data_IF_698234454129
#
_entry.id   IF_698234454129
#
_cell.length_a   1.000
_cell.length_b   1.000
_cell.length_c   1.000
_cell.angle_alpha   90.00
_cell.angle_beta   90.00
_cell.angle_gamma   90.00
#
_symmetry.space_group_name_H-M   'P 1'
#
loop_
_entity.id
_entity.type
_entity.pdbx_description
1 polymer ?
#
# COMPACT_ATOMS: atom_id res chain seq x y z
N UNK A 1 -0.28 28.29 -17.49
CA UNK A 1 -0.82 28.81 -16.68
C UNK A 1 -1.94 27.50 -16.39
N UNK A 2 -1.75 26.29 -16.83
CA UNK A 2 -2.24 25.16 -16.60
C UNK A 2 -2.50 23.75 -15.78
N UNK A 3 -1.23 24.14 -14.49
CA UNK A 3 -0.97 22.76 -13.86
C UNK A 3 -1.41 23.28 -12.55
N UNK A 4 -2.37 24.06 -11.86
CA UNK A 4 -3.15 24.12 -10.94
C UNK A 4 -4.14 23.83 -10.54
N UNK A 5 -4.75 22.61 -11.18
CA UNK A 5 -6.36 22.45 -11.11
C UNK A 5 -6.09 20.79 -10.80
N UNK A 6 -5.04 19.84 -11.63
CA UNK A 6 -4.68 18.86 -11.19
C UNK A 6 -3.69 18.38 -9.53
N UNK A 7 -3.33 19.33 -9.37
CA UNK A 7 -2.59 19.48 -7.86
C UNK A 7 -3.39 19.70 -6.48
N UNK A 8 -4.50 20.43 -7.50
CA UNK A 8 -5.25 20.85 -6.26
C UNK A 8 -6.00 19.76 -5.92
N UNK A 9 -6.88 18.68 -6.66
CA UNK A 9 -7.71 17.55 -7.02
C UNK A 9 -6.94 16.40 -6.00
N UNK A 10 -5.76 16.41 -6.53
CA UNK A 10 -4.83 15.54 -6.10
C UNK A 10 -4.72 15.62 -3.91
N UNK A 11 -4.80 17.13 -3.58
CA UNK A 11 -4.50 17.21 -1.88
C UNK A 11 -5.54 17.71 -1.43
N UNK A 12 -6.78 18.08 -2.08
CA UNK A 12 -7.98 18.29 -1.36
C UNK A 12 -8.70 16.79 -0.41
N UNK A 13 -8.95 16.89 0.24
CA UNK A 13 -9.04 16.17 1.24
C UNK A 13 -10.55 16.16 1.99
N UNK A 14 -11.23 15.18 2.50
CA UNK A 14 -12.28 15.58 3.65
C UNK A 14 -11.99 15.89 4.55
N UNK A 15 -12.76 17.13 5.58
CA UNK A 15 -12.43 17.45 6.63
C UNK A 15 -12.79 16.27 7.78
N UNK A 16 -12.79 14.91 7.73
CA UNK A 16 -13.23 14.23 8.95
C UNK A 16 -12.18 13.72 9.47
N UNK A 17 -12.13 13.94 10.90
CA UNK A 17 -10.97 13.38 11.38
C UNK A 17 -10.53 11.54 11.85
N UNK A 18 -11.21 10.91 11.11
CA UNK A 18 -11.73 9.51 11.13
C UNK A 18 -10.61 8.74 9.95
N UNK A 19 -9.99 9.70 9.03
CA UNK A 19 -9.09 9.06 8.07
C UNK A 19 -8.11 8.96 8.77
N UNK A 20 -7.67 9.49 9.89
CA UNK A 20 -6.22 9.29 10.44
C UNK A 20 -6.10 8.00 11.01
N UNK A 21 -7.40 7.12 11.22
CA UNK A 21 -7.16 5.92 11.83
C UNK A 21 -6.99 4.81 10.58
N UNK A 22 -7.32 5.34 9.56
CA UNK A 22 -7.17 4.44 8.64
C UNK A 22 -5.81 4.65 8.00
N UNK A 23 -5.33 5.86 7.88
CA UNK A 23 -3.56 6.18 8.00
C UNK A 23 -2.95 5.30 8.54
N UNK A 24 -3.11 5.23 9.98
CA UNK A 24 -2.51 4.54 10.82
C UNK A 24 -2.18 3.17 10.76
N UNK A 25 -3.69 2.71 9.94
CA UNK A 25 -3.40 1.27 9.95
C UNK A 25 -2.95 1.01 8.77
N UNK A 26 -3.02 1.57 7.17
CA UNK A 26 -2.15 1.76 6.36
C UNK A 26 -0.88 1.74 6.41
N UNK A 27 -0.38 3.23 6.81
CA UNK A 27 1.09 3.13 6.97
C UNK A 27 1.76 2.61 8.19
N UNK A 28 1.38 2.45 9.24
CA UNK A 28 2.01 1.10 10.27
C UNK A 28 2.22 -0.10 9.96
N UNK A 29 1.38 -0.62 8.38
CA UNK A 29 1.46 -1.85 8.07
C UNK A 29 2.82 -1.89 6.76
N UNK A 30 2.88 -0.81 6.03
CA UNK A 30 3.37 -1.02 4.79
C UNK A 30 5.18 -0.10 5.04
N UNK A 31 4.77 0.65 6.13
CA UNK A 31 6.13 1.62 6.47
C UNK A 31 7.27 0.38 6.73
N UNK A 32 7.17 -0.78 8.20
CA UNK A 32 7.64 -1.86 8.39
C UNK A 32 7.74 -2.77 7.48
N UNK A 33 6.92 -3.11 6.84
CA UNK A 33 7.06 -3.87 6.27
C UNK A 33 8.16 -3.86 4.25
N UNK A 34 8.32 -2.06 4.15
CA UNK A 34 8.71 -1.99 3.23
C UNK A 34 10.15 -1.89 3.91
N UNK A 35 10.38 -1.22 4.72
CA UNK A 35 11.67 -1.73 5.67
C UNK A 35 12.60 -2.62 5.56
N UNK A 36 11.35 -3.85 6.15
CA UNK A 36 12.07 -5.30 6.41
C UNK A 36 12.15 -5.77 5.18
N UNK A 37 11.67 -5.67 4.03
CA UNK A 37 12.24 -6.44 2.57
C UNK A 37 13.45 -5.85 2.10
N UNK A 38 13.77 -4.61 2.78
CA UNK A 38 15.09 -3.70 2.84
C UNK A 38 16.50 -4.54 3.70
N UNK A 39 15.84 -5.06 4.48
CA UNK A 39 17.00 -5.23 5.77
C UNK A 39 17.44 -6.57 5.74
N UNK A 40 15.60 -7.40 5.10
CA UNK A 40 15.55 -8.88 5.69
C UNK A 40 15.38 -9.50 3.76
N UNK A 41 16.45 -9.39 2.74
CA UNK A 41 16.15 -9.08 1.26
C UNK A 41 15.67 -11.16 1.22
N UNK A 42 16.66 -11.63 2.03
CA UNK A 42 17.05 -13.24 1.75
C UNK A 42 15.48 -13.74 1.97
N UNK A 43 14.83 -13.22 3.27
CA UNK A 43 13.40 -13.81 3.98
C UNK A 43 12.16 -13.43 3.82
N UNK A 44 12.17 -11.55 3.57
CA UNK A 44 10.86 -11.15 3.38
C UNK A 44 10.93 -10.19 1.53
N UNK A 45 12.25 -10.01 1.12
CA UNK A 45 12.13 -9.42 -0.05
C UNK A 45 12.39 -10.04 -1.16
N UNK A 46 14.03 -10.30 -2.03
CA UNK A 46 14.38 -10.57 -3.31
C UNK A 46 14.40 -12.12 -3.02
N UNK A 47 14.73 -12.99 -1.61
CA UNK A 47 14.91 -14.50 -1.62
C UNK A 47 13.05 -14.60 -0.89
N UNK A 48 12.55 -13.97 -0.87
CA UNK A 48 10.50 -14.44 -0.89
C UNK A 48 10.07 -13.97 -2.14
N UNK A 49 10.39 -13.15 -2.70
CA UNK A 49 10.20 -13.19 -4.10
C UNK A 49 10.54 -13.98 -5.00
N UNK A 50 11.56 -14.69 -4.89
CA UNK A 50 12.04 -15.97 -5.65
C UNK A 50 11.12 -17.22 -5.59
N UNK A 51 10.80 -17.57 -3.87
CA UNK A 51 10.71 -18.79 -3.56
C UNK A 51 8.65 -18.38 -4.17
N UNK A 52 8.40 -17.12 -4.55
CA UNK A 52 6.64 -16.85 -5.00
C UNK A 52 6.33 -17.25 -6.58
N UNK A 53 7.68 -17.09 -7.19
CA UNK A 53 8.48 -17.22 -8.84
C UNK A 53 7.88 -15.62 -9.54
N UNK A 54 8.16 -14.14 -8.58
CA UNK A 54 8.12 -13.07 -8.95
C UNK A 54 9.49 -13.30 -10.37
N UNK A 55 9.15 -12.81 -11.15
CA UNK A 55 10.44 -12.06 -12.47
C UNK A 55 11.45 -11.51 -11.89
N UNK A 56 12.81 -11.82 -12.15
CA UNK A 56 13.65 -10.80 -11.66
C UNK A 56 13.85 -9.93 -9.79
N UNK A 57 13.80 -11.15 -8.92
CA UNK A 57 13.33 -10.78 -7.45
C UNK A 57 14.63 -9.97 -7.07
N UNK A 58 15.47 -10.16 -7.56
CA UNK A 58 17.16 -9.30 -7.17
C UNK A 58 16.52 -7.61 -7.10
N UNK A 59 15.50 -7.29 -8.48
CA UNK A 59 15.29 -6.15 -9.09
C UNK A 59 13.86 -5.71 -8.26
N UNK A 60 12.86 -6.66 -8.19
CA UNK A 60 11.88 -6.16 -8.02
C UNK A 60 11.29 -6.32 -6.07
N UNK A 61 12.16 -6.95 -5.63
CA UNK A 61 12.30 -7.19 -3.85
C UNK A 61 12.65 -5.58 -3.73
N UNK A 62 13.92 -5.32 -3.61
CA UNK A 62 14.08 -3.79 -3.28
C UNK A 62 13.14 -2.79 -3.96
N UNK A 63 12.50 -3.17 -5.09
CA UNK A 63 11.80 -2.05 -6.17
C UNK A 63 10.48 -1.45 -4.78
N UNK A 64 10.08 -2.94 -4.36
CA UNK A 64 8.44 -2.73 -3.96
C UNK A 64 8.92 -2.82 -2.22
N UNK A 65 9.75 -3.09 -1.91
CA UNK A 65 10.19 -2.56 -0.57
C UNK A 65 10.93 -1.04 -0.63
N UNK A 66 11.17 0.05 -1.54
CA UNK A 66 11.29 1.18 -1.44
C UNK A 66 10.09 1.77 -1.51
N UNK A 67 9.08 1.36 -2.53
CA UNK A 67 7.90 1.20 -2.90
C UNK A 67 6.63 1.87 -1.36
N UNK A 68 6.99 0.32 -0.77
CA UNK A 68 5.75 0.26 0.38
C UNK A 68 6.98 1.39 1.56
N UNK A 69 7.87 1.74 2.11
CA UNK A 69 8.48 2.32 2.51
C UNK A 69 7.82 3.81 2.64
N UNK A 70 8.05 4.35 1.36
CA UNK A 70 8.30 6.33 1.06
C UNK A 70 7.11 6.27 0.38
N UNK A 71 5.72 5.00 0.45
CA UNK A 71 4.46 5.67 -0.02
C UNK A 71 3.75 5.38 1.76
N UNK A 72 3.88 4.46 2.56
CA UNK A 72 3.72 3.71 3.68
C UNK A 72 4.37 5.29 4.55
N UNK A 73 4.94 5.71 4.73
CA UNK A 73 5.71 7.10 5.26
C UNK A 73 4.79 8.09 4.99
N UNK A 74 4.27 8.34 3.96
CA UNK A 74 3.80 9.75 3.35
C UNK A 74 2.40 9.02 3.18
N UNK A 75 1.64 8.13 3.57
CA UNK A 75 -0.23 8.01 3.94
C UNK A 75 0.56 8.53 5.25
N UNK A 76 1.48 7.94 6.72
CA UNK A 76 1.34 8.33 7.79
C UNK A 76 1.28 9.55 8.26
N UNK A 77 2.11 10.50 7.29
CA UNK A 77 2.06 11.75 7.19
C UNK A 77 0.98 12.42 6.88
N UNK A 78 -0.03 11.76 5.88
CA UNK A 78 -0.73 12.31 4.97
C UNK A 78 -0.56 13.85 4.28
N UNK A 79 0.47 13.15 3.42
CA UNK A 79 0.91 14.13 2.30
C UNK A 79 0.89 13.55 0.62
N UNK A 80 0.27 14.07 -0.14
CA UNK A 80 -0.18 13.82 -1.23
C UNK A 80 -1.07 11.84 -1.67
N UNK A 81 -1.86 12.35 -0.32
CA UNK A 81 -2.49 10.47 -0.21
C UNK A 81 -3.31 9.98 -0.70
N UNK A 82 -3.65 10.50 -1.98
CA UNK A 82 -4.42 9.87 -2.87
C UNK A 82 -2.91 9.16 -4.11
N UNK A 83 -1.99 9.88 -4.33
CA UNK A 83 -1.00 9.14 -4.93
C UNK A 83 -0.36 8.22 -4.22
N UNK A 84 -0.09 8.12 -2.99
CA UNK A 84 0.88 7.17 -2.49
C UNK A 84 -0.10 5.83 -1.84
N UNK A 85 -1.47 5.84 -2.43
CA UNK A 85 -2.56 5.03 -2.07
C UNK A 85 -2.44 4.29 -3.43
N UNK A 86 -2.05 4.82 -4.76
CA UNK A 86 -2.48 4.17 -6.03
C UNK A 86 -0.99 3.05 -6.05
N UNK A 87 0.50 3.25 -5.64
CA UNK A 87 1.14 1.98 -5.93
C UNK A 87 1.35 0.69 -4.73
N UNK A 88 0.44 1.66 -3.60
CA UNK A 88 0.33 0.27 -2.45
C UNK A 88 -1.17 -0.53 -2.63
N UNK A 89 -2.01 0.11 -3.21
CA UNK A 89 -2.92 -0.79 -4.15
C UNK A 89 -2.54 -1.66 -5.10
N UNK A 90 -2.09 -1.19 -5.80
CA UNK A 90 -1.17 -2.20 -6.86
C UNK A 90 -0.54 -3.23 -6.48
N UNK A 91 0.00 -3.18 -5.22
CA UNK A 91 1.08 -3.93 -4.49
C UNK A 91 0.65 -5.02 -4.04
N UNK A 92 -1.01 -4.59 -3.34
CA UNK A 92 -1.67 -5.66 -2.69
C UNK A 92 -2.57 -6.83 -3.35
N UNK A 93 -3.05 -5.86 -4.69
CA UNK A 93 -3.60 -6.97 -5.45
C UNK A 93 -2.79 -7.59 -6.58
N UNK A 94 -1.29 -7.20 -7.07
CA UNK A 94 -0.45 -8.28 -7.02
C UNK A 94 0.20 -8.92 -6.19
N UNK A 95 0.13 -9.10 -5.06
CA UNK A 95 0.24 -9.90 -3.38
C UNK A 95 -0.95 -10.92 -3.57
N UNK A 96 -1.78 -10.58 -3.96
CA UNK A 96 -3.20 -11.17 -3.90
C UNK A 96 -3.33 -12.75 -4.43
N UNK A 97 -2.83 -11.75 -5.82
CA UNK A 97 -3.23 -12.21 -7.44
C UNK A 97 -1.45 -13.27 -7.26
N UNK A 98 -0.63 -13.38 -6.48
CA UNK A 98 0.13 -14.18 -6.87
C UNK A 98 0.48 -15.15 -5.71
N UNK A 99 0.19 -14.76 -4.17
CA UNK A 99 0.32 -15.82 -3.41
C UNK A 99 -0.87 -16.20 -3.05
N UNK A 100 -1.95 -15.90 -3.20
CA UNK A 100 -3.48 -16.07 -2.18
C UNK A 100 -4.22 -16.91 -3.38
N UNK A 101 -4.29 -16.44 -4.09
CA UNK A 101 -4.71 -17.57 -5.22
C UNK A 101 -4.41 -19.05 -5.75
N UNK A 102 -2.78 -18.80 -5.58
CA UNK A 102 -2.08 -20.45 -5.52
C UNK A 102 -2.53 -21.51 -3.93
N UNK A 103 -2.79 -20.41 -2.94
CA UNK A 103 -3.04 -20.96 -1.91
C UNK A 103 -4.32 -21.72 -2.01
N UNK A 104 -5.66 -20.64 -2.70
CA UNK A 104 -6.96 -21.38 -2.48
C UNK A 104 -6.76 -22.23 -3.52
N UNK A 105 -6.01 -22.67 -4.71
CA UNK A 105 -5.88 -23.96 -5.69
C UNK A 105 -5.22 -25.04 -4.78
N UNK A 106 -4.36 -24.71 -4.06
CA UNK A 106 -3.11 -25.41 -3.64
C UNK A 106 -2.31 -25.86 -4.65
N UNK A 107 -2.07 -25.60 -5.51
CA UNK A 107 -0.90 -25.93 -6.88
C UNK A 107 -0.24 -24.22 -7.28
N UNK A 108 0.51 -24.62 -7.75
CA UNK A 108 1.38 -23.60 -8.89
C UNK A 108 0.50 -23.10 -9.83
N UNK A 109 0.30 -21.69 -9.59
CA UNK A 109 -0.36 -20.79 -10.61
C UNK A 109 -0.05 -20.03 -11.75
N UNK A 110 -0.05 -19.92 -13.11
CA UNK A 110 0.90 -19.06 -13.71
C UNK A 110 2.54 -19.23 -14.00
N UNK A 111 2.63 -18.38 -13.39
CA UNK A 111 3.51 -18.05 -13.05
C UNK A 111 4.52 -18.31 -11.65
N UNK A 112 3.39 -18.43 -10.62
CA UNK A 112 3.51 -18.22 -9.28
C UNK A 112 3.61 -19.49 -8.56
N UNK A 113 4.42 -19.81 -7.62
CA UNK A 113 4.22 -21.11 -6.53
C UNK A 113 3.55 -21.04 -5.76
N UNK A 114 2.97 -22.25 -5.24
CA UNK A 114 2.59 -22.38 -3.84
C UNK A 114 3.46 -22.13 -2.62
N UNK A 115 3.29 -21.66 -1.55
CA UNK A 115 4.03 -21.47 -0.47
C UNK A 115 3.29 -23.23 0.17
N UNK A 116 4.18 -23.89 0.90
CA UNK A 116 3.76 -25.29 1.68
C UNK A 116 3.28 -24.40 3.11
N UNK A 117 1.82 -25.06 3.42
CA UNK A 117 1.25 -24.85 4.15
C UNK A 117 0.42 -25.89 4.45
N UNK A 118 -0.16 -26.72 6.00
CA UNK A 118 -1.10 -27.62 6.53
C UNK A 118 -1.70 -27.89 5.92
N UNK A 119 -2.71 -26.66 4.97
CA UNK A 119 -3.98 -27.19 4.70
C UNK A 119 -4.28 -25.70 3.60
N UNK A 120 -4.69 -26.78 2.39
CA UNK A 120 -4.63 -25.27 1.30
C UNK A 120 -6.60 -25.15 1.01
N UNK A 121 -7.34 -24.50 0.30
CA UNK A 121 -7.91 -24.01 -0.05
C UNK A 121 -9.11 -22.64 0.15
N UNK A 122 -10.10 -22.40 0.33
CA UNK A 122 -10.66 -21.69 0.30
C UNK A 122 -10.80 -20.42 1.96
N UNK A 123 -10.36 -21.56 3.03
CA UNK A 123 -10.61 -21.21 4.12
C UNK A 123 -8.96 -20.83 4.56
N UNK A 124 -8.31 -21.74 3.68
CA UNK A 124 -6.71 -21.56 4.47
C UNK A 124 -6.43 -19.59 3.61
N UNK A 125 -7.07 -19.73 2.26
CA UNK A 125 -6.43 -18.34 1.97
C UNK A 125 -6.97 -17.24 2.46
N UNK A 126 -8.53 -17.24 2.97
CA UNK A 126 -9.23 -16.32 3.40
C UNK A 126 -8.19 -15.77 4.27
N UNK A 127 -7.91 -17.07 5.62
CA UNK A 127 -7.04 -16.66 6.72
C UNK A 127 -6.03 -15.75 6.39
N UNK A 128 -5.16 -16.34 5.41
CA UNK A 128 -3.92 -15.86 4.85
C UNK A 128 -3.74 -14.48 4.48
N UNK A 129 -4.85 -14.31 3.66
CA UNK A 129 -5.47 -12.99 3.02
C UNK A 129 -5.99 -11.49 4.16
N UNK A 130 -6.13 -11.78 5.12
CA UNK A 130 -6.46 -10.82 6.09
C UNK A 130 -6.22 -9.63 6.39
N UNK A 131 -4.88 -9.51 6.44
CA UNK A 131 -3.63 -8.49 6.72
C UNK A 131 -3.92 -7.78 4.97
N UNK A 132 -3.71 -8.69 3.91
CA UNK A 132 -3.62 -8.15 2.48
C UNK A 132 -5.35 -7.47 2.12
N UNK A 133 -6.07 -8.00 2.44
CA UNK A 133 -7.51 -7.50 2.35
C UNK A 133 -7.63 -6.26 2.77
N UNK A 134 -7.65 -6.05 4.30
CA UNK A 134 -7.80 -4.67 5.29
C UNK A 134 -6.73 -3.73 4.35
N UNK A 135 -5.82 -4.18 3.97
CA UNK A 135 -4.48 -3.30 3.50
C UNK A 135 -5.49 -2.70 1.99
N UNK A 136 -5.73 -3.89 1.26
CA UNK A 136 -6.48 -3.40 -0.07
C UNK A 136 -7.40 -2.10 0.50
N UNK A 137 -8.00 -2.25 1.12
CA UNK A 137 -9.36 -1.83 1.62
C UNK A 137 -9.51 -0.48 1.89
N UNK A 138 -8.28 -0.53 3.19
CA UNK A 138 -7.99 0.76 3.69
C UNK A 138 -7.00 1.58 2.43
N UNK A 139 -6.71 1.01 1.61
CA UNK A 139 -5.76 2.29 0.73
C UNK A 139 -7.17 2.71 -0.38
N UNK A 140 -7.47 2.10 -0.75
CA UNK A 140 -8.82 2.12 -1.48
C UNK A 140 -9.40 3.01 -0.96
N UNK A 141 -9.97 3.19 -0.06
CA UNK A 141 -10.56 4.08 0.87
C UNK A 141 -10.17 5.64 1.14
N UNK A 142 -8.65 5.34 1.38
CA UNK A 142 -7.50 6.59 1.49
C UNK A 142 -7.36 7.21 -0.01
N UNK A 143 -7.57 6.56 -1.41
CA UNK A 143 -7.84 6.60 -3.04
C UNK A 143 -9.21 7.34 -2.62
N UNK A 144 -10.50 7.42 -2.63
CA UNK A 144 -11.42 7.95 -2.61
C UNK A 144 -11.67 8.92 -1.82
N UNK A 145 -11.00 9.16 -0.15
CA UNK A 145 -11.67 10.07 0.62
C UNK A 145 -11.04 10.74 0.91
N UNK A 146 -8.98 10.82 0.28
CA UNK A 146 -8.22 11.34 1.12
C UNK A 146 -7.62 11.50 2.27
N UNK A 147 -6.82 12.34 2.57
CA UNK A 147 -5.88 12.65 4.01
C UNK A 147 -6.72 12.86 5.04
N UNK A 148 -7.40 13.13 5.36
CA UNK A 148 -8.01 13.65 6.38
C UNK A 148 -7.84 14.93 7.02
N UNK A 149 -8.47 15.54 8.25
CA UNK A 149 -8.30 16.62 8.67
C UNK A 149 -6.38 17.02 9.38
N UNK A 150 -6.38 15.88 10.06
CA UNK A 150 -5.05 16.43 10.63
C UNK A 150 -4.01 15.52 9.50
N UNK A 151 -3.91 15.95 8.51
CA UNK A 151 -3.20 15.85 7.54
C UNK A 151 -1.46 16.92 6.99
N UNK A 152 -1.16 16.64 6.24
CA UNK A 152 0.17 17.92 5.76
C UNK A 152 -0.90 17.82 4.91
N UNK A 153 -1.29 17.15 3.70
CA UNK A 153 -2.62 18.00 2.93
C UNK A 153 -3.65 18.94 3.13
N UNK A 154 -3.86 18.94 4.62
CA UNK A 154 -4.52 19.67 4.81
C UNK A 154 -4.42 21.02 5.63
N UNK A 155 -3.23 20.71 6.08
CA UNK A 155 -2.56 21.91 6.48
C UNK A 155 -1.86 22.87 4.93
N UNK A 156 -1.30 22.02 4.46
CA UNK A 156 -1.28 22.67 2.78
C UNK A 156 -2.36 23.44 3.01
N UNK A 157 -3.44 23.17 2.08
CA UNK A 157 -4.67 23.27 1.63
C UNK A 157 -4.76 25.43 2.61
N UNK A 158 -4.90 24.79 3.79
CA UNK A 158 -5.34 26.26 4.88
C UNK A 158 -4.49 27.22 4.78
N UNK A 159 -3.17 26.75 4.57
CA UNK A 159 -2.34 27.48 4.43
C UNK A 159 -1.66 28.68 3.18
N UNK A 160 -2.21 28.17 1.96
CA UNK A 160 -3.08 28.53 0.90
C UNK A 160 -3.92 29.54 0.60
N UNK A 161 -4.80 29.22 1.28
CA UNK A 161 -6.25 30.12 1.82
C UNK A 161 -5.96 31.38 2.61
N UNK A 162 -5.03 31.25 3.58
CA UNK A 162 -4.66 32.44 4.24
C UNK A 162 -3.92 33.76 3.69
N UNK A 163 -3.11 33.17 2.90
CA UNK A 163 -2.29 34.03 1.75
C UNK A 163 -3.06 34.63 0.99
N UNK A 164 -3.74 34.43 0.51
CA UNK A 164 -5.20 34.82 -0.51
C UNK A 164 -6.01 35.87 0.29
N UNK A 165 -6.21 36.05 1.10
CA UNK A 165 -6.98 36.71 1.67
C UNK A 165 -6.24 38.19 2.67
N UNK A 166 -4.67 37.58 2.61
CA UNK A 166 -3.86 39.19 3.36
C UNK A 166 -3.61 39.86 1.19
#
# INVERSE_FOLDING_TARGET
MSDTHGWKQTITTSDSPTNLFIRLAVGCVFLPEGIQKLIFPEILGSGRFADIGIPWPELMGPFVGWVELICGLFILLGFATRVNAIPLTGIMIVALISTKVPIWLGEDWWIFNVRELDRYGFWSMAHASRTDWAMLMGSIYLLIAGAGRWSVDAWLTRRKYSRLAD
#
